data_IF_091295221618
#
_entry.id   IF_091295221618
#
_cell.length_a   1.000
_cell.length_b   1.000
_cell.length_c   1.000
_cell.angle_alpha   90.00
_cell.angle_beta   90.00
_cell.angle_gamma   90.00
#
_symmetry.space_group_name_H-M   'P 1'
#
loop_
_entity.id
_entity.type
_entity.pdbx_description
1 polymer ?
#
# COMPACT_ATOMS: atom_id res chain seq x y z
N UNK A 1 -6.72 -5.24 1.40
CA UNK A 1 -7.75 -5.04 0.79
C UNK A 1 -8.21 -3.95 -0.54
N UNK A 2 -6.81 -2.82 -0.37
CA UNK A 2 -6.88 -2.33 -0.89
C UNK A 2 -6.21 -2.60 -2.45
N UNK A 3 -5.00 -4.07 -2.60
CA UNK A 3 -5.08 -4.11 -3.65
C UNK A 3 -5.88 -4.69 -4.54
N UNK A 4 -6.91 -5.52 -3.21
CA UNK A 4 -8.09 -6.32 -4.16
C UNK A 4 -9.17 -5.35 -4.58
N UNK A 5 -9.48 -4.53 -4.40
CA UNK A 5 -10.20 -3.22 -4.82
C UNK A 5 -9.24 -2.85 -6.38
N UNK A 6 -7.98 -2.42 -6.27
CA UNK A 6 -7.17 -1.85 -7.68
C UNK A 6 -7.24 -3.36 -8.37
N UNK A 7 -7.27 -4.49 -8.07
CA UNK A 7 -7.62 -5.61 -9.05
C UNK A 7 -8.64 -5.78 -9.67
N UNK A 8 -9.94 -5.21 -9.08
CA UNK A 8 -11.44 -5.35 -9.43
C UNK A 8 -11.58 -3.95 -9.99
N UNK A 9 -10.49 -2.64 -10.00
CA UNK A 9 -10.49 -1.84 -11.02
C UNK A 9 -10.07 -2.29 -12.07
N UNK A 10 -9.06 -2.78 -12.58
CA UNK A 10 -8.52 -3.53 -13.58
C UNK A 10 -6.98 -3.30 -13.88
N UNK A 11 -6.56 -2.80 -12.49
CA UNK A 11 -4.93 -2.50 -12.22
C UNK A 11 -4.10 -3.23 -11.58
N UNK A 12 -3.31 -3.17 -12.69
CA UNK A 12 -2.12 -4.68 -12.40
C UNK A 12 -1.16 -4.34 -11.11
N UNK A 13 -1.84 -4.94 -10.27
CA UNK A 13 -0.53 -4.49 -8.81
C UNK A 13 0.53 -5.71 -8.93
N UNK A 14 1.10 -5.92 -9.65
CA UNK A 14 2.59 -7.07 -9.69
C UNK A 14 3.31 -6.11 -9.46
N UNK A 15 4.19 -6.33 -8.41
CA UNK A 15 5.42 -5.80 -7.74
C UNK A 15 6.43 -5.62 -7.98
N UNK A 16 6.07 -4.33 -9.14
CA UNK A 16 7.75 -4.67 -10.03
C UNK A 16 9.31 -4.06 -9.78
N UNK A 17 8.58 -2.95 -8.02
CA UNK A 17 9.58 -2.63 -7.62
C UNK A 17 9.57 -2.81 -5.81
N UNK A 18 10.53 -3.46 -5.42
CA UNK A 18 10.53 -3.68 -4.37
C UNK A 18 11.25 -2.65 -2.82
N UNK A 19 10.09 -2.44 -2.37
CA UNK A 19 10.60 -1.35 -1.58
C UNK A 19 11.53 -1.78 0.05
N UNK A 20 12.50 -1.49 0.53
CA UNK A 20 13.08 -1.67 1.84
C UNK A 20 11.93 -1.26 2.77
N UNK A 21 11.60 -2.00 3.54
CA UNK A 21 10.85 -1.70 4.67
C UNK A 21 11.58 -2.30 6.05
N UNK A 22 11.39 -1.65 6.83
CA UNK A 22 12.55 -2.07 8.21
C UNK A 22 11.53 -3.35 8.86
N UNK A 23 10.52 -2.88 8.46
CA UNK A 23 9.45 -3.94 9.86
C UNK A 23 9.07 -4.89 8.56
N UNK A 24 9.17 -5.01 7.97
CA UNK A 24 8.52 -6.14 6.19
C UNK A 24 8.69 -7.69 7.17
N UNK A 25 9.52 -7.67 8.05
CA UNK A 25 9.49 -9.28 8.92
C UNK A 25 8.08 -9.30 10.13
N UNK A 26 7.23 -8.22 10.59
CA UNK A 26 6.52 -8.21 11.16
C UNK A 26 4.68 -7.79 10.73
N UNK A 27 5.24 -7.80 9.15
CA UNK A 27 3.80 -8.11 8.13
C UNK A 27 3.37 -9.50 7.81
N UNK A 28 2.32 -10.27 8.20
CA UNK A 28 2.18 -11.45 7.26
C UNK A 28 2.19 -11.32 6.06
N UNK A 29 2.17 -12.40 5.61
CA UNK A 29 3.10 -12.93 4.61
C UNK A 29 2.21 -12.48 3.33
N UNK A 30 1.02 -13.21 3.33
CA UNK A 30 -0.05 -12.91 2.47
C UNK A 30 -0.08 -11.43 2.17
N UNK A 31 0.15 -10.50 3.04
CA UNK A 31 0.26 -9.02 3.05
C UNK A 31 1.29 -7.80 2.59
N UNK A 32 2.56 -9.06 2.83
CA UNK A 32 4.08 -8.29 2.53
C UNK A 32 3.89 -8.35 0.61
N UNK A 33 3.04 -8.93 -0.47
CA UNK A 33 3.31 -8.72 -1.56
C UNK A 33 3.04 -7.42 -2.08
N UNK A 34 1.12 -6.85 -0.58
CA UNK A 34 0.49 -5.86 -1.13
C UNK A 34 1.01 -4.76 -0.77
N UNK A 35 1.54 -4.42 0.26
CA UNK A 35 2.57 -3.84 1.29
C UNK A 35 3.34 -3.12 0.42
N UNK A 36 4.29 -4.11 0.14
CA UNK A 36 5.51 -3.84 -1.20
C UNK A 36 4.53 -2.81 -2.36
N UNK A 37 3.59 -3.88 -3.00
CA UNK A 37 3.28 -2.71 -4.12
C UNK A 37 2.71 -1.04 -3.85
N UNK A 38 1.65 -1.10 -2.78
CA UNK A 38 1.45 0.27 -2.24
C UNK A 38 2.36 1.28 -2.23
N UNK A 39 3.68 0.57 -1.74
CA UNK A 39 4.66 1.74 -0.86
C UNK A 39 6.02 1.93 -2.40
N UNK A 40 5.69 1.30 -3.35
CA UNK A 40 6.48 1.42 -4.23
C UNK A 40 5.31 2.59 -5.12
N UNK A 41 4.05 2.40 -4.87
CA UNK A 41 2.95 3.84 -5.62
C UNK A 41 3.15 4.31 -4.85
N UNK A 42 3.97 5.37 -4.06
CA UNK A 42 3.90 6.29 -2.89
C UNK A 42 2.00 6.07 -2.04
N UNK A 43 1.78 4.74 -1.39
CA UNK A 43 -0.03 4.98 -1.25
C UNK A 43 0.00 5.01 0.23
N UNK A 44 0.95 3.65 0.65
CA UNK A 44 1.27 3.86 1.82
C UNK A 44 2.02 4.43 3.08
N UNK A 45 3.33 4.00 1.91
CA UNK A 45 4.68 4.47 3.08
C UNK A 45 5.15 5.80 2.48
N UNK A 46 5.13 7.41 2.58
CA UNK A 46 5.89 8.36 1.61
C UNK A 46 6.83 9.11 2.34
N UNK A 47 7.57 9.46 1.68
CA UNK A 47 8.70 10.26 1.86
C UNK A 47 10.28 9.31 2.44
N UNK A 48 10.61 9.71 3.45
CA UNK A 48 11.65 9.03 4.18
C UNK A 48 11.34 8.11 5.40
N UNK A 49 9.87 7.92 5.70
CA UNK A 49 9.62 6.69 6.39
C UNK A 49 10.04 5.36 6.01
N UNK A 50 10.87 4.93 6.77
CA UNK A 50 11.13 3.47 5.81
C UNK A 50 10.35 2.19 7.03
N UNK A 51 9.43 2.04 7.67
CA UNK A 51 8.35 1.37 8.60
C UNK A 51 6.96 1.81 7.94
N UNK A 52 6.34 0.52 7.66
CA UNK A 52 5.43 0.33 8.27
C UNK A 52 4.23 0.54 8.85
N UNK A 53 4.41 -0.12 9.98
CA UNK A 53 3.60 -0.37 11.24
C UNK A 53 2.67 -0.89 11.13
N UNK A 54 2.87 -2.51 10.80
CA UNK A 54 1.52 -3.30 10.59
C UNK A 54 0.70 -3.16 11.72
N UNK A 55 1.29 -3.17 13.38
CA UNK A 55 0.45 -3.21 14.28
C UNK A 55 -0.14 -1.77 14.62
N UNK A 56 0.06 -0.64 14.38
CA UNK A 56 -0.43 0.80 14.60
C UNK A 56 -1.74 0.56 13.93
N UNK A 57 -2.86 1.11 14.63
CA UNK A 57 -3.86 1.21 14.38
C UNK A 57 -4.79 2.67 13.30
N UNK A 58 -4.80 1.90 12.26
CA UNK A 58 -5.22 3.24 11.14
C UNK A 58 -6.27 3.85 11.94
N UNK A 59 -5.75 5.32 11.86
CA UNK A 59 -7.49 6.62 11.73
C UNK A 59 -7.84 6.42 10.74
N UNK A 60 -9.18 6.72 10.49
CA UNK A 60 -10.10 6.87 9.52
C UNK A 60 -9.74 8.13 8.40
N UNK A 61 -9.06 8.86 9.04
CA UNK A 61 -8.50 9.81 8.40
C UNK A 61 -7.43 9.53 7.39
N UNK A 62 -6.56 8.95 8.17
CA UNK A 62 -5.11 8.45 6.83
C UNK A 62 -6.00 7.21 6.29
N UNK A 63 -6.84 6.68 6.43
CA UNK A 63 -7.68 5.41 6.07
C UNK A 63 -8.42 6.00 4.59
N UNK A 64 -8.72 7.45 4.56
CA UNK A 64 -9.51 8.40 3.78
C UNK A 64 -8.22 8.66 2.58
N UNK A 65 -6.97 9.30 3.50
CA UNK A 65 -5.99 9.06 2.05
C UNK A 65 -5.40 8.01 1.53
N UNK A 66 -5.19 7.43 2.14
CA UNK A 66 -4.58 6.02 1.67
C UNK A 66 -5.90 5.28 0.66
N UNK A 67 -6.89 5.56 0.45
CA UNK A 67 -8.10 5.32 -0.78
C UNK A 67 -7.96 6.23 -1.73
N UNK A 68 -7.43 8.07 -1.17
CA UNK A 68 -7.89 8.73 -2.32
C UNK A 68 -6.49 8.26 -3.26
N UNK A 69 -5.06 8.36 -3.02
CA UNK A 69 -4.11 7.82 -3.13
C UNK A 69 -4.38 6.28 -4.25
N UNK A 70 -4.71 5.61 -3.94
CA UNK A 70 -4.76 4.47 -4.47
C UNK A 70 -5.83 4.44 -5.62
N UNK A 71 -7.13 5.27 -5.34
CA UNK A 71 -7.53 5.21 -6.73
C UNK A 71 -7.19 6.75 -7.72
N UNK A 72 -6.26 7.53 -7.48
CA UNK A 72 -5.70 8.12 -8.24
C UNK A 72 -4.98 7.27 -8.71
N UNK A 73 -4.49 5.90 -8.85
CA UNK A 73 -3.48 5.49 -9.73
C UNK A 73 -4.42 4.04 -10.46
N UNK A 74 -5.70 4.10 -9.80
CA UNK A 74 -6.45 2.99 -10.79
C UNK A 74 -7.08 4.84 -11.56
N UNK A 75 -7.15 4.13 -13.18
CA UNK A 75 -7.44 5.13 -14.46
C UNK A 75 -9.11 5.66 -13.90
N UNK A 76 -9.41 5.70 -13.23
CA UNK A 76 -10.58 6.28 -13.05
C UNK A 76 -10.79 8.24 -12.89
N UNK A 77 -9.59 8.22 -12.62
CA UNK A 77 -9.49 9.50 -12.99
C UNK A 77 -8.11 10.44 -13.91
#
# INVERSE_FOLDING_TARGET
MIVRMLDYMGVETNVKSKVELADISQISEYAQAAVQYLAAHDVLVSGAETKFNPKKNLKRAEMAKVLMRSLRISDWY
#
